data_IF_067523840568
#
_entry.id   IF_067523840568
#
_cell.length_a   1.000
_cell.length_b   1.000
_cell.length_c   1.000
_cell.angle_alpha   90.00
_cell.angle_beta   90.00
_cell.angle_gamma   90.00
#
_symmetry.space_group_name_H-M   'P 1'
#
loop_
_entity.id
_entity.type
_entity.pdbx_description
1 polymer ?
#
# COMPACT_ATOMS: atom_id res chain seq x y z
N UNK A 1 -35.20 15.05 -26.95
CA UNK A 1 -33.25 14.89 -26.79
C UNK A 1 -32.97 14.85 -25.43
N UNK A 2 -33.02 13.34 -24.58
CA UNK A 2 -32.56 13.32 -22.76
C UNK A 2 -31.40 13.42 -23.12
N UNK A 3 -30.91 14.10 -22.62
CA UNK A 3 -29.34 14.22 -22.10
C UNK A 3 -29.18 13.70 -20.46
N UNK A 4 -28.31 12.52 -20.60
CA UNK A 4 -27.99 11.38 -19.20
C UNK A 4 -27.69 12.08 -18.13
N UNK A 5 -27.55 12.90 -17.62
CA UNK A 5 -27.16 12.79 -16.26
C UNK A 5 -26.55 11.93 -15.56
N UNK A 6 -25.13 12.26 -15.87
CA UNK A 6 -23.94 10.96 -15.16
C UNK A 6 -24.37 11.06 -13.53
N UNK A 7 -24.97 10.49 -12.85
CA UNK A 7 -25.14 10.43 -11.54
C UNK A 7 -23.89 10.29 -10.58
N UNK A 8 -23.12 11.19 -10.65
CA UNK A 8 -21.63 11.13 -9.70
C UNK A 8 -22.20 9.69 -8.40
N UNK A 9 -21.59 9.26 -8.35
CA UNK A 9 -21.41 8.06 -6.92
C UNK A 9 -21.45 9.15 -6.03
N UNK A 10 -21.78 9.14 -4.57
CA UNK A 10 -21.72 9.47 -3.38
C UNK A 10 -19.91 9.51 -2.97
N UNK A 11 -18.97 9.99 -2.15
CA UNK A 11 -17.53 9.88 -2.09
C UNK A 11 -17.33 8.77 -0.99
N UNK A 12 -18.20 8.45 -0.34
CA UNK A 12 -18.67 7.31 0.64
C UNK A 12 -18.47 5.51 -0.81
N UNK A 13 -19.69 5.68 -1.39
CA UNK A 13 -19.56 4.29 -2.42
C UNK A 13 -18.42 4.24 -3.74
N UNK A 14 -17.14 5.37 -2.96
CA UNK A 14 -15.97 4.84 -3.78
C UNK A 14 -14.64 4.49 -3.08
N UNK A 15 -15.24 4.75 -1.61
CA UNK A 15 -14.63 3.95 -0.69
C UNK A 15 -14.34 2.46 -0.38
N UNK A 16 -13.52 1.60 -1.12
CA UNK A 16 -14.03 0.18 -0.59
C UNK A 16 -13.51 -0.01 0.76
N UNK A 17 -13.97 -1.14 1.10
CA UNK A 17 -14.28 -1.31 3.03
C UNK A 17 -13.66 -2.64 3.15
N UNK A 18 -12.68 -3.02 3.86
CA UNK A 18 -12.61 -4.68 4.13
C UNK A 18 -12.27 -4.79 5.43
N UNK A 19 -13.07 -5.82 6.03
CA UNK A 19 -12.63 -6.15 7.81
C UNK A 19 -11.45 -6.81 8.04
N UNK A 20 -10.68 -7.56 8.86
CA UNK A 20 -9.81 -7.92 9.25
C UNK A 20 -9.85 -8.33 10.47
N UNK A 21 -9.43 -9.50 11.06
CA UNK A 21 -8.99 -10.28 12.24
C UNK A 21 -7.89 -9.89 12.78
N UNK A 22 -7.16 -9.80 13.80
CA UNK A 22 -5.85 -9.78 13.66
C UNK A 22 -5.70 -11.64 14.47
N UNK A 23 -5.11 -12.46 13.91
CA UNK A 23 -4.58 -13.84 14.34
C UNK A 23 -3.28 -13.92 15.05
N UNK A 24 -3.09 -15.22 15.38
CA UNK A 24 -2.23 -15.49 16.25
C UNK A 24 -0.91 -15.68 15.50
N UNK A 25 -0.38 -15.55 13.84
CA UNK A 25 0.52 -15.51 13.34
C UNK A 25 1.21 -14.44 12.52
N UNK A 26 0.10 -13.57 13.16
CA UNK A 26 0.56 -11.96 12.87
C UNK A 26 0.65 -10.91 13.55
N UNK A 27 0.97 -11.33 15.46
CA UNK A 27 1.67 -10.95 16.11
C UNK A 27 2.57 -11.27 16.82
N UNK A 28 3.34 -10.17 17.59
CA UNK A 28 4.53 -9.88 17.85
C UNK A 28 4.68 -10.75 19.86
N UNK A 29 5.62 -11.15 20.17
CA UNK A 29 5.68 -11.47 21.77
C UNK A 29 4.78 -10.49 22.60
N UNK A 30 4.43 -9.93 22.61
CA UNK A 30 3.32 -8.49 23.42
C UNK A 30 2.16 -9.13 22.60
N UNK A 31 1.45 -9.86 21.93
CA UNK A 31 0.03 -9.88 21.13
C UNK A 31 -0.11 -9.04 20.19
N UNK A 32 1.14 -7.82 19.55
CA UNK A 32 0.76 -7.39 18.73
C UNK A 32 0.91 -6.92 17.08
N UNK A 33 0.42 -6.45 16.75
CA UNK A 33 0.00 -7.03 15.33
C UNK A 33 1.69 -6.54 14.67
N UNK A 34 2.14 -7.34 14.12
CA UNK A 34 3.64 -7.26 12.98
C UNK A 34 3.09 -6.10 12.04
N UNK A 35 4.04 -5.13 11.90
CA UNK A 35 4.01 -4.63 10.88
C UNK A 35 3.46 -4.72 9.25
N UNK A 36 4.68 -6.06 8.79
CA UNK A 36 4.24 -6.88 8.11
C UNK A 36 2.56 -6.97 7.63
N UNK A 37 1.99 -7.94 8.84
CA UNK A 37 0.92 -8.47 8.65
C UNK A 37 -0.14 -7.61 8.11
N UNK A 38 0.12 -6.01 8.86
CA UNK A 38 -0.65 -4.63 8.63
C UNK A 38 -0.16 -4.09 7.12
N UNK A 39 0.67 -3.60 6.32
CA UNK A 39 0.82 -3.82 5.14
C UNK A 39 0.26 -5.22 4.51
N UNK A 40 0.53 -6.25 4.30
CA UNK A 40 -0.20 -7.50 3.63
C UNK A 40 -1.81 -7.11 3.82
N UNK A 41 -2.14 -6.36 4.56
CA UNK A 41 -3.80 -6.22 4.67
C UNK A 41 -3.96 -4.87 3.60
N UNK A 42 -3.18 -3.91 3.51
CA UNK A 42 -3.13 -3.09 2.67
C UNK A 42 -3.18 -2.99 1.77
N UNK A 43 -2.45 -4.11 1.04
CA UNK A 43 -1.82 -4.43 -0.09
C UNK A 43 -3.35 -5.85 -0.43
N UNK A 44 -3.78 -6.53 0.09
CA UNK A 44 -5.02 -7.28 -0.16
C UNK A 44 -5.98 -6.40 -0.22
N UNK A 45 -6.34 -5.64 0.36
CA UNK A 45 -7.72 -4.45 0.43
C UNK A 45 -7.30 -3.70 -1.00
N UNK A 46 -6.13 -3.17 -1.39
CA UNK A 46 -5.63 -2.24 -2.73
C UNK A 46 -5.60 -3.37 -3.84
N UNK A 47 -5.76 -4.57 -3.81
CA UNK A 47 -5.72 -5.65 -4.93
C UNK A 47 -7.36 -5.79 -5.26
N UNK A 48 -8.17 -5.77 -4.12
CA UNK A 48 -9.64 -6.42 -4.38
C UNK A 48 -10.30 -5.16 -5.29
N UNK A 49 -9.76 -4.00 -4.31
CA UNK A 49 -10.78 -2.68 -5.00
C UNK A 49 -10.04 -2.68 -6.37
N UNK A 50 -8.51 -2.40 -6.98
CA UNK A 50 -8.54 -3.08 -8.40
C UNK A 50 -8.95 -3.86 -9.25
N UNK A 51 -9.15 -4.88 -8.35
CA UNK A 51 -10.11 -6.39 -9.06
C UNK A 51 -11.83 -5.80 -9.45
N UNK A 52 -12.47 -5.44 -8.40
CA UNK A 52 -13.69 -4.51 -8.36
C UNK A 52 -13.46 -3.54 -9.42
N UNK A 53 -12.70 -2.56 -9.94
CA UNK A 53 -12.17 -1.85 -10.35
C UNK A 53 -12.43 -2.34 -12.07
N UNK A 54 -11.85 -3.50 -12.32
CA UNK A 54 -11.61 -3.79 -13.49
C UNK A 54 -10.19 -3.86 -14.06
N UNK A 55 -8.90 -3.22 -12.79
CA UNK A 55 -7.90 -3.28 -13.23
C UNK A 55 -6.91 -3.93 -11.76
N UNK A 56 -7.75 -4.99 -11.44
CA UNK A 56 -6.80 -6.29 -10.65
C UNK A 56 -5.46 -6.80 -11.98
N UNK A 57 -4.93 -7.64 -10.83
CA UNK A 57 -3.52 -8.64 -11.54
C UNK A 57 -4.28 -9.52 -12.74
N UNK A 58 -5.33 -10.22 -12.29
CA UNK A 58 -5.80 -10.53 -13.42
C UNK A 58 -6.34 -10.19 -14.86
N UNK A 59 -6.66 -9.20 -14.97
CA UNK A 59 -6.87 -8.61 -15.88
C UNK A 59 -5.54 -7.86 -16.73
N UNK A 60 -5.21 -7.34 -15.69
CA UNK A 60 -3.68 -6.65 -16.59
C UNK A 60 -2.48 -7.39 -16.68
N UNK A 61 -2.30 -8.49 -16.36
CA UNK A 61 -1.41 -9.70 -16.41
C UNK A 61 -1.39 -10.24 -17.81
N UNK A 62 -2.95 -10.65 -18.62
CA UNK A 62 -3.31 -10.66 -19.60
C UNK A 62 -2.88 -10.06 -21.15
N UNK A 63 -2.75 -8.69 -20.43
CA UNK A 63 -2.19 -7.17 -21.06
C UNK A 63 -0.78 -7.31 -20.94
N UNK A 64 0.01 -7.93 -20.68
CA UNK A 64 1.58 -7.72 -20.06
C UNK A 64 2.05 -6.43 -19.49
N UNK A 65 0.66 -6.46 -18.66
CA UNK A 65 1.06 -5.09 -17.42
C UNK A 65 0.76 -5.81 -16.02
N UNK A 66 1.56 -5.22 -15.07
CA UNK A 66 2.06 -5.46 -14.02
C UNK A 66 2.04 -3.92 -13.33
N UNK A 67 1.37 -4.17 -11.69
CA UNK A 67 1.37 -3.22 -10.76
C UNK A 67 2.86 -3.36 -9.75
N UNK A 68 3.75 -2.13 -10.01
CA UNK A 68 4.82 -2.04 -9.44
C UNK A 68 4.62 -0.59 -8.45
N UNK A 69 4.92 -0.84 -6.91
CA UNK A 69 4.75 -0.13 -6.38
C UNK A 69 6.19 0.47 -6.26
N UNK A 70 5.73 1.88 -6.09
CA UNK A 70 6.84 2.95 -6.41
C UNK A 70 7.06 3.64 -5.05
N UNK A 71 6.54 4.66 -3.98
CA UNK A 71 6.04 4.75 -2.94
C UNK A 71 5.13 4.35 -1.87
N UNK A 72 5.49 3.69 -0.70
CA UNK A 72 5.06 3.80 0.13
C UNK A 72 4.97 4.37 1.61
N UNK A 73 4.66 5.48 2.02
CA UNK A 73 4.24 6.73 2.93
C UNK A 73 3.35 5.90 3.87
N UNK A 74 3.59 5.57 5.79
CA UNK A 74 2.49 5.42 6.21
C UNK A 74 2.88 6.04 7.69
N UNK A 75 2.10 5.99 8.66
CA UNK A 75 2.25 6.49 10.19
C UNK A 75 1.18 5.74 10.82
N UNK A 76 1.30 5.18 11.58
CA UNK A 76 1.04 4.46 12.81
C UNK A 76 0.83 4.78 13.81
N UNK A 77 -0.45 5.19 14.28
CA UNK A 77 -0.96 5.94 15.89
C UNK A 77 -0.77 4.56 16.98
N UNK A 78 -0.40 3.35 17.02
CA UNK A 78 -1.18 2.27 17.30
C UNK A 78 -1.03 0.92 16.68
N UNK A 79 -0.29 -0.31 17.43
CA UNK A 79 -0.84 -1.29 16.75
C UNK A 79 -2.03 -2.40 17.31
N UNK A 80 -2.62 -2.81 16.32
CA UNK A 80 -3.71 -3.75 16.89
C UNK A 80 -3.58 -4.84 17.79
N UNK A 81 -4.38 -5.17 18.32
CA UNK A 81 -4.05 -6.72 19.24
C UNK A 81 -4.41 -7.82 18.97
N UNK A 82 -3.89 -9.03 19.40
CA UNK A 82 -4.45 -10.34 19.04
C UNK A 82 -5.92 -10.24 19.42
N UNK A 83 -6.93 -11.23 18.34
CA UNK A 83 -8.43 -11.39 17.92
C UNK A 83 -8.47 -9.55 17.59
N UNK A 84 -8.58 -8.47 17.71
CA UNK A 84 -8.34 -7.32 17.12
C UNK A 84 -9.71 -7.10 16.18
N UNK A 85 -10.63 -6.49 15.81
CA UNK A 85 -10.94 -6.52 14.37
C UNK A 85 -10.51 -4.52 14.02
N UNK A 86 -10.22 -4.78 12.88
CA UNK A 86 -10.21 -3.27 11.92
C UNK A 86 -10.64 -3.38 11.09
N UNK A 87 -11.14 -2.25 10.74
CA UNK A 87 -11.56 -1.71 9.08
C UNK A 87 -10.69 -1.24 8.35
N UNK A 88 -10.28 -1.41 7.24
CA UNK A 88 -9.65 -0.86 5.77
C UNK A 88 -10.43 -0.16 5.62
N UNK A 89 -10.33 0.89 5.12
CA UNK A 89 -10.50 1.82 3.91
C UNK A 89 -9.38 1.95 2.55
N UNK A 90 -10.06 1.67 1.39
CA UNK A 90 -9.23 2.88 0.89
C UNK A 90 -10.15 3.08 -0.58
N UNK A 91 -9.01 3.55 -1.04
CA UNK A 91 -9.34 4.41 -2.53
C UNK A 91 -8.62 4.80 -3.78
N UNK A 92 -8.42 5.17 -5.03
CA UNK A 92 -7.46 5.73 -5.62
C UNK A 92 -7.49 7.33 -5.41
N UNK A 93 -6.86 8.04 -5.20
CA UNK A 93 -6.88 9.23 -4.66
C UNK A 93 -6.03 10.18 -5.71
N UNK A 94 -5.50 9.65 -7.04
CA UNK A 94 -5.14 10.42 -7.79
C UNK A 94 -4.17 10.15 -8.88
N UNK A 95 -3.67 10.98 -9.55
CA UNK A 95 -2.70 10.90 -10.19
C UNK A 95 -0.99 12.16 -10.00
N UNK A 96 -0.12 11.13 -10.37
CA UNK A 96 1.19 12.53 -10.65
C UNK A 96 1.67 11.74 -12.02
N UNK A 97 1.56 12.51 -13.24
CA UNK A 97 2.48 12.12 -14.60
C UNK A 97 2.11 10.59 -14.42
N UNK A 98 2.34 9.32 -14.61
CA UNK A 98 2.82 8.22 -14.33
C UNK A 98 2.11 7.22 -13.83
N UNK A 99 2.47 7.84 -11.93
CA UNK A 99 2.22 7.52 -11.02
C UNK A 99 0.56 7.49 -10.59
N UNK A 100 0.44 6.34 -9.96
CA UNK A 100 -1.25 6.52 -9.99
C UNK A 100 -1.20 6.34 -8.32
N UNK A 101 -1.93 7.21 -7.68
CA UNK A 101 -1.87 7.51 -6.38
C UNK A 101 -3.19 6.68 -5.80
N UNK A 102 -2.80 6.08 -3.94
CA UNK A 102 -3.65 5.38 -3.59
C UNK A 102 -3.72 5.60 -2.21
N UNK A 103 -5.01 5.78 -1.11
CA UNK A 103 -4.52 6.12 0.05
C UNK A 103 -5.42 5.55 0.92
N UNK A 104 -5.35 5.06 2.33
CA UNK A 104 -5.62 4.29 3.84
C UNK A 104 -5.96 4.57 4.71
N UNK A 105 -6.90 4.63 5.15
CA UNK A 105 -7.36 4.40 6.29
C UNK A 105 -7.47 3.10 7.26
N UNK A 106 -7.05 2.84 8.38
CA UNK A 106 -6.99 1.89 9.03
C UNK A 106 -8.19 2.11 10.53
N UNK A 107 -9.32 1.45 10.84
CA UNK A 107 -9.73 2.08 12.25
C UNK A 107 -10.46 0.64 13.09
N UNK A 108 -10.06 0.67 13.89
CA UNK A 108 -10.87 0.09 15.03
C UNK A 108 -12.57 0.09 14.92
N UNK A 109 -12.99 -0.92 15.46
CA UNK A 109 -14.03 -0.92 16.12
C UNK A 109 -15.26 -0.26 16.38
N UNK A 110 -14.10 0.58 17.63
CA UNK A 110 -14.85 2.67 17.97
C UNK A 110 -14.57 3.23 16.33
N UNK A 111 -14.49 2.84 15.88
CA UNK A 111 -14.14 4.38 14.68
C UNK A 111 -12.38 4.81 14.81
N UNK A 112 -11.99 4.54 15.79
CA UNK A 112 -10.53 5.02 16.06
C UNK A 112 -9.52 4.73 14.66
N UNK A 113 -8.76 5.68 14.59
CA UNK A 113 -7.87 5.94 13.57
C UNK A 113 -6.41 4.75 14.19
N UNK A 114 -6.05 3.71 13.82
CA UNK A 114 -4.89 3.06 13.91
C UNK A 114 -3.87 3.61 12.98
N UNK A 115 -4.38 3.30 11.31
CA UNK A 115 -2.99 4.07 10.62
C UNK A 115 -3.66 4.85 9.31
N UNK A 116 -3.32 5.32 9.26
CA UNK A 116 -2.98 6.01 8.37
C UNK A 116 -1.43 5.43 6.87
N UNK A 117 -2.13 5.75 5.71
CA UNK A 117 -0.96 5.67 4.39
C UNK A 117 -1.50 6.38 3.12
N UNK A 118 -0.01 6.45 2.57
CA UNK A 118 -0.83 7.22 0.79
C UNK A 118 0.25 6.07 0.13
N UNK A 119 0.03 5.88 -0.93
CA UNK A 119 0.88 5.30 -2.08
C UNK A 119 1.07 5.42 -3.36
N UNK A 120 1.82 5.30 -4.38
CA UNK A 120 2.24 5.38 -5.36
C UNK A 120 2.35 4.37 -6.10
N UNK A 121 2.01 3.99 -7.65
CA UNK A 121 1.92 2.81 -7.97
C UNK A 121 2.36 3.18 -9.65
N UNK A 122 2.71 2.47 -10.14
CA UNK A 122 3.23 2.62 -11.86
C UNK A 122 2.67 1.01 -12.78
N UNK A 123 1.88 1.32 -13.41
CA UNK A 123 1.61 0.07 -13.81
C UNK A 123 2.94 0.46 -15.11
N UNK A 124 3.73 -0.82 -15.46
CA UNK A 124 4.53 -1.32 -16.10
C UNK A 124 3.89 -2.11 -17.15
N UNK A 125 4.45 -2.25 -18.44
CA UNK A 125 4.29 -2.96 -19.59
C UNK A 125 5.91 -3.75 -19.44
N UNK A 126 5.27 -5.12 -19.01
CA UNK A 126 6.50 -5.85 -18.92
C UNK A 126 7.33 -6.17 -20.23
N UNK A 127 6.62 -6.31 -21.61
CA UNK A 127 7.71 -6.51 -22.76
C UNK A 127 8.23 -5.21 -22.87
N UNK A 128 8.02 -3.86 -23.25
CA UNK A 128 8.20 -2.73 -23.60
C UNK A 128 9.05 -2.31 -22.85
N UNK A 129 9.09 -2.45 -21.54
CA UNK A 129 9.87 -1.90 -20.31
C UNK A 129 9.70 -0.69 -19.85
N UNK A 130 8.16 -0.19 -19.77
CA UNK A 130 8.30 1.01 -19.48
C UNK A 130 7.15 1.71 -18.97
N UNK A 131 6.96 2.65 -18.39
CA UNK A 131 5.72 2.61 -17.70
C UNK A 131 4.85 3.03 -18.48
N UNK A 132 3.43 2.87 -18.11
CA UNK A 132 2.31 3.38 -19.04
C UNK A 132 1.55 4.10 -18.18
N UNK A 133 0.77 5.02 -19.11
CA UNK A 133 -0.12 5.93 -18.66
C UNK A 133 -1.84 5.23 -18.05
N UNK A 134 -1.98 5.51 -16.61
CA UNK A 134 -2.39 5.21 -16.14
C UNK A 134 -4.08 5.41 -17.01
N UNK A 135 -4.98 4.69 -17.36
CA UNK A 135 -5.85 5.20 -18.31
C UNK A 135 -7.47 5.17 -16.86
N UNK A 136 -6.97 4.44 -15.98
CA UNK A 136 -8.13 4.26 -15.19
C UNK A 136 -8.62 5.50 -14.50
N UNK A 137 -7.53 6.34 -14.09
CA UNK A 137 -7.91 7.81 -13.41
C UNK A 137 -8.48 8.28 -13.92
N UNK A 138 -8.93 8.21 -15.62
CA UNK A 138 -10.18 9.18 -16.11
C UNK A 138 -11.38 8.29 -15.92
N UNK A 139 -11.64 7.52 -15.23
CA UNK A 139 -12.76 7.40 -14.60
C UNK A 139 -13.24 8.16 -13.03
N UNK A 140 -14.59 8.10 -13.12
CA UNK A 140 -15.21 8.91 -11.62
C UNK A 140 -15.03 8.35 -10.64
N UNK A 141 -14.34 7.19 -10.52
CA UNK A 141 -14.06 6.50 -8.94
C UNK A 141 -13.20 6.44 -8.00
N UNK A 142 -12.62 7.66 -8.75
CA UNK A 142 -11.48 8.31 -8.43
C UNK A 142 -11.87 9.50 -7.33
N UNK A 143 -11.12 9.49 -5.74
CA UNK A 143 -11.65 10.39 -4.99
C UNK A 143 -9.87 11.64 -4.72
N UNK A 144 -10.36 12.45 -5.29
CA UNK A 144 -9.31 13.05 -5.59
C UNK A 144 -9.26 14.48 -4.04
N UNK A 145 -10.32 14.53 -3.52
CA UNK A 145 -10.34 15.62 -2.86
C UNK A 145 -9.69 15.06 -1.22
N UNK A 146 -9.33 13.63 -1.04
CA UNK A 146 -9.66 13.24 0.21
C UNK A 146 -8.05 12.46 0.16
N UNK A 147 -7.33 13.17 0.77
CA UNK A 147 -6.05 12.28 1.25
C UNK A 147 -5.66 12.09 2.35
N UNK A 148 -5.53 11.20 3.01
CA UNK A 148 -4.74 10.08 4.41
C UNK A 148 -4.26 11.04 5.01
N UNK A 149 -2.77 11.09 4.03
CA UNK A 149 -1.77 11.97 4.04
C UNK A 149 -1.28 12.79 3.66
N UNK A 150 -1.42 14.22 3.79
CA UNK A 150 -0.80 14.95 3.01
C UNK A 150 0.69 14.89 2.56
N UNK A 151 1.23 13.62 1.97
CA UNK A 151 2.50 13.80 1.44
C UNK A 151 2.68 14.41 -0.30
N UNK A 152 3.72 14.41 -0.56
CA UNK A 152 4.31 14.57 -1.79
C UNK A 152 5.20 13.68 -2.08
N UNK A 153 5.39 13.20 -1.52
CA UNK A 153 6.56 11.98 -1.76
C UNK A 153 8.43 12.56 -2.30
N UNK A 154 8.36 13.43 -1.11
CA UNK A 154 9.75 13.99 -1.54
C UNK A 154 10.62 12.74 -1.32
N UNK A 155 12.12 13.43 -2.22
CA UNK A 155 13.24 12.07 -2.53
C UNK A 155 13.96 11.82 -0.68
N UNK A 156 14.22 10.70 -0.81
CA UNK A 156 14.66 10.10 0.29
C UNK A 156 16.10 10.70 0.37
N UNK A 157 16.66 11.24 1.60
CA UNK A 157 17.74 11.86 1.96
C UNK A 157 18.83 10.93 1.51
N UNK A 158 19.93 11.16 0.79
CA UNK A 158 20.84 10.07 0.69
C UNK A 158 21.96 9.94 1.91
N UNK A 159 21.87 8.58 2.32
CA UNK A 159 22.54 8.27 3.32
C UNK A 159 23.83 8.71 3.37
N UNK A 160 24.26 9.35 4.48
CA UNK A 160 25.61 10.10 5.01
C UNK A 160 26.85 8.65 5.55
N UNK A 161 25.80 7.91 6.49
CA UNK A 161 26.07 6.94 7.16
C UNK A 161 25.49 5.35 7.75
N UNK A 162 25.90 4.56 7.80
CA UNK A 162 25.07 3.39 7.90
C UNK A 162 25.33 3.11 9.79
N UNK A 163 24.57 3.28 10.30
CA UNK A 163 24.66 3.13 11.71
C UNK A 163 24.11 1.21 12.05
N UNK A 164 23.25 1.01 11.63
CA UNK A 164 22.88 -0.58 11.57
C UNK A 164 22.50 -1.01 9.86
N UNK A 165 22.76 -2.27 10.36
CA UNK A 165 22.71 -2.85 8.59
C UNK A 165 23.15 -4.77 9.28
N UNK A 166 22.04 -5.40 8.50
CA UNK A 166 22.01 -6.49 8.44
C UNK A 166 21.68 -7.36 7.44
N UNK A 167 22.07 -8.25 7.00
CA UNK A 167 21.89 -9.28 5.94
C UNK A 167 21.06 -10.03 5.94
N UNK A 168 20.02 -10.43 4.82
CA UNK A 168 18.68 -10.97 5.27
C UNK A 168 19.07 -12.20 3.06
N UNK A 169 18.54 -13.38 4.05
CA UNK A 169 18.67 -14.28 2.53
C UNK A 169 17.35 -14.13 1.98
N UNK A 170 17.00 -14.05 0.49
CA UNK A 170 15.72 -14.47 -0.06
C UNK A 170 15.60 -16.03 0.24
N UNK A 171 14.22 -16.27 0.49
CA UNK A 171 13.44 -17.46 0.79
C UNK A 171 12.55 -17.32 -0.45
N UNK A 172 12.22 -18.78 -0.76
CA UNK A 172 10.88 -18.50 -1.52
C UNK A 172 9.74 -18.34 -1.36
N UNK A 173 9.64 -18.15 0.08
CA UNK A 173 7.89 -17.55 1.01
C UNK A 173 8.21 -15.70 0.83
N UNK A 174 9.33 -15.06 0.27
CA UNK A 174 9.30 -13.81 -0.15
C UNK A 174 8.97 -13.71 -1.51
N UNK A 175 8.83 -14.24 -2.19
CA UNK A 175 8.40 -14.24 -3.32
C UNK A 175 6.93 -14.19 -4.07
N UNK A 176 6.77 -13.10 -4.42
CA UNK A 176 4.97 -13.37 -4.61
C UNK A 176 4.47 -13.64 -6.33
N UNK A 177 3.39 -13.47 -6.47
CA UNK A 177 2.56 -13.84 -8.21
C UNK A 177 3.69 -13.65 -8.97
N UNK A 178 4.40 -12.86 -8.80
CA UNK A 178 4.88 -11.66 -9.80
C UNK A 178 6.68 -12.42 -10.32
N UNK A 179 6.98 -13.03 -8.98
CA UNK A 179 8.32 -13.86 -8.77
C UNK A 179 9.19 -12.71 -8.33
N UNK A 180 8.69 -11.81 -7.82
CA UNK A 180 9.40 -10.13 -6.95
C UNK A 180 9.29 -10.42 -5.42
N UNK A 181 10.27 -10.41 -5.12
CA UNK A 181 10.28 -9.88 -3.15
C UNK A 181 9.29 -9.41 -3.52
N UNK A 182 8.20 -9.45 -2.35
CA UNK A 182 7.05 -8.93 -1.87
C UNK A 182 7.63 -7.56 -1.08
N UNK A 183 6.88 -5.97 -1.55
CA UNK A 183 7.57 -5.33 -0.55
C UNK A 183 7.06 -5.02 0.35
N UNK A 184 6.42 -5.50 1.02
CA UNK A 184 6.38 -5.68 2.35
C UNK A 184 7.10 -6.56 3.23
N UNK A 185 8.08 -7.41 2.50
CA UNK A 185 9.40 -7.99 3.11
C UNK A 185 10.42 -7.15 3.19
N UNK A 186 10.75 -6.37 1.93
CA UNK A 186 11.49 -4.72 1.92
C UNK A 186 11.58 -4.46 3.44
N UNK A 187 10.20 -4.05 3.48
CA UNK A 187 9.68 -2.98 4.41
C UNK A 187 10.44 -3.42 5.84
N UNK A 188 9.65 -4.87 6.27
CA UNK A 188 10.19 -5.65 7.39
C UNK A 188 11.62 -6.10 7.56
N UNK A 189 12.77 -6.02 6.69
CA UNK A 189 13.93 -6.21 6.77
C UNK A 189 14.57 -4.82 6.86
N UNK A 190 13.77 -3.79 6.58
CA UNK A 190 14.17 -2.47 6.69
C UNK A 190 14.23 -2.31 8.31
N UNK A 191 12.86 -2.49 8.91
CA UNK A 191 12.75 -2.46 10.26
C UNK A 191 13.41 -3.64 11.15
N UNK A 192 13.68 -5.19 10.85
CA UNK A 192 14.69 -5.90 11.80
C UNK A 192 16.30 -5.42 11.34
N UNK A 193 16.28 -4.65 10.87
CA UNK A 193 17.87 -3.99 10.85
C UNK A 193 18.03 -3.45 12.11
N UNK A 194 16.88 -2.34 12.75
CA UNK A 194 17.00 -0.99 13.31
C UNK A 194 16.53 -1.96 15.29
N UNK A 195 17.23 -1.33 16.06
CA UNK A 195 17.11 -2.06 17.53
C UNK A 195 15.95 -1.83 17.98
N UNK A 196 15.40 -2.72 18.91
CA UNK A 196 14.45 -2.44 19.53
C UNK A 196 13.72 -1.55 19.91
N UNK A 197 14.62 -0.74 21.03
CA UNK A 197 14.63 0.43 21.89
C UNK A 197 14.07 1.75 20.79
N UNK A 198 14.49 2.00 19.30
CA UNK A 198 13.88 2.60 18.57
C UNK A 198 13.04 2.74 17.85
N UNK A 199 12.54 1.11 17.89
CA UNK A 199 11.34 0.88 17.55
C UNK A 199 10.26 1.29 18.45
N UNK A 200 10.17 1.14 19.58
CA UNK A 200 9.42 1.29 20.43
C UNK A 200 8.68 2.62 20.47
N UNK A 201 9.06 3.75 20.01
CA UNK A 201 8.99 5.41 20.12
C UNK A 201 7.96 5.81 19.01
N UNK A 202 7.78 5.08 18.25
CA UNK A 202 6.42 5.23 17.51
C UNK A 202 7.10 5.14 15.69
N UNK A 203 6.50 4.43 14.58
CA UNK A 203 6.79 5.13 13.38
C UNK A 203 6.14 5.79 12.36
N UNK A 204 7.33 6.83 11.77
CA UNK A 204 6.64 6.84 10.48
C UNK A 204 7.71 6.15 9.31
N UNK A 205 6.92 5.90 8.33
CA UNK A 205 7.68 5.18 7.42
C UNK A 205 7.30 5.65 6.20
N UNK A 206 8.56 5.80 4.90
CA UNK A 206 8.70 5.75 4.01
C UNK A 206 9.27 5.16 3.26
N UNK A 207 8.77 4.68 2.29
CA UNK A 207 9.54 3.76 1.51
C UNK A 207 9.31 3.97 -0.08
N UNK A 208 10.73 4.03 -0.59
CA UNK A 208 10.96 4.41 -2.09
C UNK A 208 12.00 2.68 -2.95
N UNK A 209 11.72 2.32 -3.69
CA UNK A 209 12.81 1.35 -4.08
C UNK A 209 13.70 2.03 -4.83
N UNK A 210 14.90 1.56 -5.06
CA UNK A 210 15.81 2.68 -5.84
C UNK A 210 15.78 2.45 -7.24
N UNK A 211 15.50 1.18 -7.89
CA UNK A 211 14.87 1.00 -9.21
C UNK A 211 13.59 0.60 -9.81
N UNK A 212 13.38 0.64 -11.00
CA UNK A 212 12.25 -0.27 -11.40
C UNK A 212 13.08 -1.62 -11.94
N UNK A 213 12.17 -3.17 -12.60
CA UNK A 213 12.85 -3.65 -13.09
C UNK A 213 13.43 -3.42 -14.42
N UNK A 214 14.80 -3.38 -14.42
CA UNK A 214 15.56 -3.42 -15.85
C UNK A 214 14.63 -4.34 -17.31
#
# INVERSE_FOLDING_TARGET
MNTKKGTSLNEDEKIYRLSFEIHTYEVDFRGRAHLQALLCFLQEAAARQATHLGFGYDHLVKKGLVWLLSRYHLKINRYPWLGEKIEILTWPSGDQGVFALRDFEVRDQRGATILVATSSWVLWDVKAKQPKLVEILKHSNVVREKRALGDNFEPLPTLEKIDYQQEFKVMMKHLDLNRHVNNTVYIQWAIESIPPEILLRGLFLSFRPHSLPN
#
